data_IF_964353626658
#
_entry.id   IF_964353626658
#
_cell.length_a   1.000
_cell.length_b   1.000
_cell.length_c   1.000
_cell.angle_alpha   90.00
_cell.angle_beta   90.00
_cell.angle_gamma   90.00
#
_symmetry.space_group_name_H-M   'P 1'
#
loop_
_entity.id
_entity.type
_entity.pdbx_description
1 polymer ?
#
# COMPACT_ATOMS: atom_id res chain seq x y z
N UNK A 1 -13.33 13.92 -9.62
CA UNK A 1 -13.61 12.43 -10.74
C UNK A 1 -14.49 11.56 -10.04
N UNK A 2 -16.06 11.39 -10.24
CA UNK A 2 -17.38 11.10 -9.41
C UNK A 2 -17.05 10.11 -8.65
N UNK A 3 -17.98 9.66 -8.34
CA UNK A 3 -17.99 8.84 -7.40
C UNK A 3 -18.12 6.78 -8.19
N UNK A 4 -18.34 7.11 -9.59
CA UNK A 4 -18.91 6.26 -9.98
C UNK A 4 -17.78 5.14 -10.76
N UNK A 5 -16.61 5.37 -10.04
CA UNK A 5 -16.07 4.05 -10.76
C UNK A 5 -15.05 3.11 -9.52
N UNK A 6 -15.12 3.53 -8.36
CA UNK A 6 -14.51 2.44 -7.54
C UNK A 6 -15.43 0.75 -8.13
N UNK A 7 -14.10 0.10 -8.24
CA UNK A 7 -14.23 -1.50 -8.01
C UNK A 7 -14.17 -1.84 -6.76
N UNK A 8 -15.05 -2.41 -6.17
CA UNK A 8 -14.82 -2.98 -4.76
C UNK A 8 -14.32 -4.48 -5.09
N UNK A 9 -13.58 -4.94 -4.31
CA UNK A 9 -13.35 -6.68 -4.46
C UNK A 9 -12.99 -7.21 -3.28
N UNK A 10 -13.71 -8.42 -2.69
CA UNK A 10 -12.55 -9.08 -1.85
C UNK A 10 -12.18 -9.90 -2.84
N UNK A 11 -9.94 -9.81 -1.90
CA UNK A 11 -9.48 -10.67 -2.78
C UNK A 11 -9.00 -11.34 -2.43
N UNK A 12 -9.43 -11.86 -0.98
CA UNK A 12 -9.55 -13.27 -0.25
C UNK A 12 -10.44 -12.82 0.99
N UNK A 13 -10.54 -14.01 1.63
CA UNK A 13 -11.13 -13.50 3.48
C UNK A 13 -10.75 -12.56 4.08
N UNK A 14 -11.75 -11.97 4.28
CA UNK A 14 -11.77 -10.29 4.87
C UNK A 14 -10.18 -9.44 4.60
N UNK A 15 -10.28 -9.67 3.33
CA UNK A 15 -9.24 -8.69 2.85
C UNK A 15 -10.08 -8.16 1.42
N UNK A 16 -10.24 -6.66 1.52
CA UNK A 16 -11.05 -5.93 0.55
C UNK A 16 -10.12 -5.14 -0.25
N UNK A 17 -10.41 -4.19 -0.93
CA UNK A 17 -9.79 -3.50 -2.70
C UNK A 17 -10.91 -2.45 -2.70
N UNK A 18 -10.25 -1.24 -2.85
CA UNK A 18 -11.26 -0.15 -3.30
C UNK A 18 -10.44 0.33 -4.50
N UNK A 19 -10.49 -0.10 -5.66
CA UNK A 19 -9.85 0.43 -6.96
C UNK A 19 -10.22 1.21 -7.70
N UNK A 20 -9.63 2.47 -8.23
CA UNK A 20 -10.00 4.06 -8.86
C UNK A 20 -9.03 4.27 -10.13
N UNK A 21 -9.47 4.85 -10.89
CA UNK A 21 -8.76 5.20 -11.82
C UNK A 21 -8.27 6.35 -11.22
N UNK A 22 -6.78 6.38 -11.24
CA UNK A 22 -5.88 7.55 -11.08
C UNK A 22 -4.57 7.76 -12.22
N UNK A 23 -4.52 9.32 -12.37
CA UNK A 23 -3.44 9.33 -13.61
C UNK A 23 -2.29 10.31 -12.46
N UNK A 24 -1.24 10.10 -12.99
CA UNK A 24 0.32 10.55 -12.28
C UNK A 24 0.25 12.21 -13.06
N UNK A 25 0.65 13.07 -12.63
CA UNK A 25 0.72 13.95 -13.49
C UNK A 25 -0.62 14.77 -14.36
N UNK A 26 -1.78 13.79 -14.20
CA UNK A 26 -2.58 14.17 -14.79
C UNK A 26 -2.73 13.27 -16.27
N UNK A 27 -1.82 12.10 -16.70
CA UNK A 27 -1.76 11.75 -17.76
C UNK A 27 -1.02 10.51 -18.14
N UNK A 28 -0.29 10.36 -16.96
CA UNK A 28 0.05 8.35 -16.84
C UNK A 28 -0.72 7.66 -15.60
N UNK A 29 -1.48 6.64 -16.42
CA UNK A 29 -2.22 6.25 -15.55
C UNK A 29 -1.42 4.96 -14.57
N UNK A 30 -2.00 5.46 -13.13
CA UNK A 30 -1.05 4.48 -12.69
C UNK A 30 -2.09 3.27 -11.61
N UNK A 31 -3.48 3.67 -11.81
CA UNK A 31 -4.52 3.78 -10.71
C UNK A 31 -4.44 3.59 -9.13
N UNK A 32 -5.44 4.11 -8.50
CA UNK A 32 -5.49 4.16 -7.29
C UNK A 32 -6.01 2.53 -6.10
N UNK A 33 -5.55 2.54 -4.90
CA UNK A 33 -5.81 1.49 -4.41
C UNK A 33 -5.74 2.01 -2.74
N UNK A 34 -7.22 2.05 -1.97
CA UNK A 34 -7.54 1.96 -0.51
C UNK A 34 -7.51 -0.19 -0.11
N UNK A 35 -6.82 -0.26 0.67
CA UNK A 35 -7.18 -1.77 1.37
C UNK A 35 -7.33 -1.85 2.39
N UNK A 36 -8.71 -2.41 2.39
CA UNK A 36 -9.04 -2.87 4.21
C UNK A 36 -8.79 -4.35 4.43
N UNK A 37 -8.34 -4.62 5.88
CA UNK A 37 -8.67 -6.01 6.19
C UNK A 37 -9.57 -5.97 7.45
N UNK A 38 -10.15 -6.75 7.16
CA UNK A 38 -10.72 -7.26 9.05
C UNK A 38 -10.29 -7.98 9.70
N UNK A 39 -9.54 -7.84 10.58
CA UNK A 39 -8.62 -8.49 11.61
C UNK A 39 -9.45 -9.20 12.43
N UNK A 40 -8.69 -10.01 13.57
CA UNK A 40 -9.48 -11.32 14.21
C UNK A 40 -10.20 -11.15 15.34
N UNK A 41 -9.90 -9.49 15.89
CA UNK A 41 -11.17 -8.90 17.02
C UNK A 41 -12.28 -8.49 16.61
N UNK A 42 -12.02 -8.47 15.11
CA UNK A 42 -13.48 -7.66 14.39
C UNK A 42 -13.43 -6.65 14.19
N UNK A 43 -12.57 -6.23 14.49
CA UNK A 43 -11.99 -4.55 14.22
C UNK A 43 -11.58 -4.51 12.52
N UNK A 44 -11.42 -3.01 11.73
CA UNK A 44 -10.96 -2.99 10.92
C UNK A 44 -9.71 -2.35 11.10
N UNK A 45 -8.75 -2.66 9.90
CA UNK A 45 -7.01 -2.15 9.43
C UNK A 45 -7.29 -1.31 8.26
N UNK A 46 -7.06 0.04 8.00
CA UNK A 46 -7.51 0.55 6.30
C UNK A 46 -5.88 1.10 6.31
N UNK A 47 -5.05 0.51 4.70
CA UNK A 47 -4.59 1.44 3.74
C UNK A 47 -5.08 2.56 3.16
N UNK A 48 -5.07 4.09 3.73
CA UNK A 48 -6.12 5.11 3.14
C UNK A 48 -5.53 5.61 1.75
N UNK A 49 -5.58 4.96 0.68
CA UNK A 49 -4.80 5.32 -0.63
C UNK A 49 -5.62 6.42 -1.90
N UNK A 50 -7.07 5.97 -1.52
CA UNK A 50 -7.94 6.67 -2.33
C UNK A 50 -9.15 7.28 -1.49
N UNK A 51 -9.89 8.10 -2.22
CA UNK A 51 -11.02 8.97 -1.48
C UNK A 51 -12.23 8.31 -0.65
N UNK A 52 -12.78 7.98 0.37
CA UNK A 52 -13.82 7.87 1.01
C UNK A 52 -15.06 8.30 0.38
N UNK A 53 -15.51 7.59 -0.49
CA UNK A 53 -16.52 7.65 -1.31
C UNK A 53 -17.76 6.61 -0.38
N UNK A 54 -19.00 7.40 -0.71
CA UNK A 54 -20.51 6.48 0.25
C UNK A 54 -20.17 5.49 -0.48
N UNK A 55 -20.33 4.51 -1.32
CA UNK A 55 -20.10 3.28 -1.25
C UNK A 55 -18.80 2.69 -0.93
N UNK A 56 -17.46 2.81 -0.80
CA UNK A 56 -15.99 2.42 0.03
C UNK A 56 -16.68 2.87 1.32
N UNK A 57 -17.51 3.52 2.10
CA UNK A 57 -17.65 3.63 3.36
C UNK A 57 -18.84 2.44 4.01
N UNK A 58 -20.12 2.78 2.77
CA UNK A 58 -20.81 1.43 3.42
C UNK A 58 -20.41 0.37 3.14
N UNK A 59 -19.18 0.29 2.48
CA UNK A 59 -18.53 -1.26 2.51
C UNK A 59 -17.37 -1.36 3.54
N UNK A 60 -16.74 -1.01 4.12
CA UNK A 60 -15.95 -0.28 5.31
C UNK A 60 -16.69 -0.59 6.48
N UNK A 61 -18.02 0.11 6.69
CA UNK A 61 -18.70 -0.22 7.84
C UNK A 61 -19.20 -1.78 7.78
N UNK A 62 -19.46 -2.52 6.59
CA UNK A 62 -20.53 -3.76 7.04
C UNK A 62 -18.99 -4.90 7.41
N UNK A 63 -17.76 -4.47 7.14
CA UNK A 63 -16.50 -4.88 7.91
C UNK A 63 -16.93 -5.12 9.60
N UNK A 64 -16.50 -3.90 10.21
CA UNK A 64 -16.59 -4.03 11.33
C UNK A 64 -15.99 -2.31 11.79
N UNK A 65 -15.72 -1.93 13.20
CA UNK A 65 -15.25 -0.45 13.34
C UNK A 65 -13.96 -0.79 12.87
N UNK A 66 -13.72 0.77 12.34
CA UNK A 66 -12.33 1.08 11.79
C UNK A 66 -11.86 1.03 13.37
N UNK A 67 -10.22 0.43 13.10
CA UNK A 67 -9.51 0.84 14.36
C UNK A 67 -7.91 1.62 13.96
N UNK A 68 -8.30 1.48 13.12
CA UNK A 68 -6.40 2.09 11.99
C UNK A 68 -6.54 2.24 10.88
N UNK A 69 -6.25 3.52 10.95
CA UNK A 69 -5.83 4.95 9.19
C UNK A 69 -4.44 4.36 9.44
N UNK A 70 -4.31 3.92 8.07
CA UNK A 70 -2.63 3.75 7.90
C UNK A 70 -2.15 4.96 7.00
N UNK A 71 -1.32 5.39 6.88
CA UNK A 71 -0.61 5.97 5.79
C UNK A 71 0.69 5.50 5.29
N UNK A 72 0.53 4.85 3.95
CA UNK A 72 1.81 3.56 3.48
C UNK A 72 3.27 4.65 3.74
N UNK A 73 3.32 5.59 2.90
CA UNK A 73 4.74 6.61 2.63
C UNK A 73 4.69 8.21 2.70
N UNK A 74 5.63 8.33 1.85
CA UNK A 74 5.40 10.08 1.95
C UNK A 74 4.61 10.60 1.05
N UNK A 75 3.56 9.83 0.03
CA UNK A 75 2.85 10.43 -1.16
C UNK A 75 1.52 9.89 -0.38
N UNK A 76 1.00 9.50 0.05
CA UNK A 76 -0.01 8.61 0.67
C UNK A 76 -0.37 9.08 2.06
N UNK A 77 -0.76 10.47 1.58
CA UNK A 77 -1.25 11.17 2.74
C UNK A 77 -2.19 12.06 2.54
N UNK A 78 -2.77 12.15 1.38
CA UNK A 78 -3.76 12.61 0.90
C UNK A 78 -4.92 12.47 1.53
N UNK A 79 -5.35 11.29 1.41
CA UNK A 79 -7.02 11.15 1.64
C UNK A 79 -7.18 10.66 3.55
N UNK A 80 -6.17 10.90 4.15
CA UNK A 80 -5.86 10.33 5.59
C UNK A 80 -7.02 11.61 6.07
N UNK A 81 -6.94 12.84 6.08
CA UNK A 81 -8.21 13.80 6.57
C UNK A 81 -9.57 13.35 6.57
N UNK A 82 -9.62 12.60 5.37
CA UNK A 82 -11.25 12.44 5.07
C UNK A 82 -11.74 11.36 5.76
N UNK A 83 -10.48 9.96 5.79
CA UNK A 83 -10.63 8.81 6.36
C UNK A 83 -11.00 9.03 8.33
N UNK A 84 -10.09 9.88 8.56
CA UNK A 84 -10.28 9.81 10.10
C UNK A 84 -11.17 11.32 10.34
N UNK A 85 -11.79 11.69 9.93
CA UNK A 85 -12.73 12.67 9.85
C UNK A 85 -13.85 11.59 9.96
N UNK A 86 -14.22 10.83 9.27
CA UNK A 86 -15.41 9.62 9.35
C UNK A 86 -15.15 8.44 10.55
N UNK A 87 -13.86 8.16 10.54
CA UNK A 87 -13.70 7.67 11.86
C UNK A 87 -12.74 7.98 12.73
N UNK A 88 -13.12 8.96 13.63
CA UNK A 88 -12.54 10.10 14.79
C UNK A 88 -11.91 8.78 15.46
N UNK A 89 -12.46 7.85 16.16
CA UNK A 89 -11.73 6.74 16.92
C UNK A 89 -10.72 6.16 16.49
N UNK A 90 -10.45 5.48 15.03
CA UNK A 90 -9.32 5.26 14.41
C UNK A 90 -7.92 5.66 15.05
N UNK A 91 -7.30 4.59 15.58
CA UNK A 91 -5.47 5.39 15.31
C UNK A 91 -5.27 5.73 14.10
N UNK A 92 -4.39 6.96 13.46
CA UNK A 92 -4.00 7.55 12.74
C UNK A 92 -2.37 7.10 12.60
N UNK A 93 -1.52 6.33 11.87
CA UNK A 93 -0.29 6.05 12.05
C UNK A 93 0.48 6.09 10.94
N UNK A 94 1.15 6.56 10.60
CA UNK A 94 2.08 6.97 9.37
C UNK A 94 3.37 7.17 9.57
N UNK A 95 4.18 6.78 8.36
CA UNK A 95 5.60 7.25 8.25
C UNK A 95 5.81 9.25 8.16
N UNK A 96 6.95 9.31 9.23
CA UNK A 96 7.53 10.56 9.49
C UNK A 96 7.14 11.38 8.05
N UNK A 97 7.65 11.44 7.29
CA UNK A 97 7.69 11.86 5.68
C UNK A 97 5.89 11.80 5.36
N UNK A 98 5.16 11.00 5.23
CA UNK A 98 3.52 11.63 5.45
C UNK A 98 3.56 12.71 6.22
N UNK A 99 3.42 12.56 7.49
CA UNK A 99 2.92 13.44 8.50
C UNK A 99 3.83 14.78 8.11
N UNK A 100 4.88 15.11 7.52
CA UNK A 100 5.43 16.29 7.18
C UNK A 100 4.60 16.79 5.61
N UNK A 101 4.22 16.18 5.16
CA UNK A 101 3.15 16.47 4.10
C UNK A 101 1.37 16.54 4.21
N UNK A 102 1.27 15.66 5.33
CA UNK A 102 -0.06 15.40 6.02
C UNK A 102 -0.67 17.20 6.26
N UNK A 103 -1.86 16.95 6.39
CA UNK A 103 -2.94 18.33 6.76
C UNK A 103 -2.48 18.17 8.24
N UNK A 104 -2.20 19.59 8.36
CA UNK A 104 -1.55 19.84 10.26
C UNK A 104 -2.14 20.14 11.31
N UNK A 105 -3.63 19.85 10.86
CA UNK A 105 -4.90 19.61 12.10
C UNK A 105 -4.80 18.33 12.20
N UNK A 106 -3.96 16.89 11.36
CA UNK A 106 -4.47 15.58 11.97
C UNK A 106 -2.95 15.43 12.85
N UNK A 107 -3.82 14.83 14.05
CA UNK A 107 -3.12 13.89 15.00
C UNK A 107 -2.85 12.87 14.81
N UNK A 108 -1.33 12.26 14.78
CA UNK A 108 -1.14 10.75 14.60
C UNK A 108 -0.76 10.26 15.92
N UNK A 109 -1.57 9.07 15.83
CA UNK A 109 -1.09 8.33 17.16
C UNK A 109 -0.16 7.59 17.24
N UNK A 110 0.08 7.64 15.38
CA UNK A 110 1.86 6.64 16.16
C UNK A 110 2.76 7.26 14.17
N UNK A 111 4.16 6.89 14.32
CA UNK A 111 5.18 7.63 13.50
C UNK A 111 6.37 6.98 13.14
N UNK A 112 6.24 6.10 12.32
CA UNK A 112 7.24 5.12 11.90
C UNK A 112 8.57 6.36 11.47
N UNK A 113 10.21 5.90 12.22
CA UNK A 113 10.89 7.26 11.59
C UNK A 113 11.10 7.93 12.67
N UNK A 114 10.36 8.19 13.67
CA UNK A 114 10.16 8.85 14.82
C UNK A 114 9.77 8.37 16.25
N UNK A 115 9.23 7.17 16.13
CA UNK A 115 9.02 6.22 17.66
C UNK A 115 10.28 5.51 16.82
N UNK A 116 10.07 4.61 18.84
CA UNK A 116 11.69 3.76 18.27
C UNK A 116 11.24 2.53 17.40
N UNK A 117 12.26 1.96 16.93
CA UNK A 117 11.94 0.74 15.90
C UNK A 117 11.11 -0.39 16.39
N UNK A 118 11.27 -0.89 17.34
CA UNK A 118 10.24 -1.47 18.12
C UNK A 118 8.55 -1.63 18.56
N UNK A 119 8.50 -0.19 18.54
CA UNK A 119 7.31 0.34 18.68
C UNK A 119 6.16 -0.25 18.53
N UNK A 120 5.07 -0.78 19.33
CA UNK A 120 3.86 -1.42 18.85
C UNK A 120 2.71 -0.92 18.79
N UNK A 121 2.06 -0.70 17.97
CA UNK A 121 0.99 0.02 17.88
C UNK A 121 -0.67 -0.11 18.09
N UNK A 122 -0.57 -1.42 17.90
CA UNK A 122 -1.98 -2.33 18.52
C UNK A 122 -2.43 -3.67 17.51
N UNK A 123 -1.93 -3.41 15.93
CA UNK A 123 -2.46 -3.88 15.01
C UNK A 123 -1.39 -5.38 14.93
N UNK A 124 -0.46 -5.50 15.28
CA UNK A 124 0.43 -6.81 15.53
C UNK A 124 0.57 -8.11 15.47
N UNK A 125 -0.65 -8.49 15.99
CA UNK A 125 -1.42 -9.97 16.45
C UNK A 125 -1.81 -10.17 14.74
N UNK A 126 -2.82 -9.47 14.06
CA UNK A 126 -3.15 -9.44 12.94
C UNK A 126 -1.77 -9.38 11.56
N UNK A 127 -1.40 -8.21 11.68
CA UNK A 127 -0.41 -7.55 11.25
C UNK A 127 0.56 -6.90 11.30
N UNK A 128 2.25 -7.65 10.21
CA UNK A 128 3.47 -7.68 10.22
C UNK A 128 3.30 -6.19 9.89
N UNK A 129 4.73 -5.63 10.32
CA UNK A 129 5.10 -4.33 9.20
C UNK A 129 6.16 -4.13 8.90
N UNK A 130 7.46 -3.65 8.34
CA UNK A 130 8.70 -3.48 8.02
C UNK A 130 8.36 -2.14 7.54
N UNK A 131 9.11 -1.04 8.07
CA UNK A 131 9.71 0.28 7.79
C UNK A 131 10.75 0.73 7.06
N UNK A 132 10.73 0.77 5.54
CA UNK A 132 12.17 1.21 4.47
C UNK A 132 12.56 2.41 4.79
N UNK A 133 13.14 2.26 5.96
CA UNK A 133 14.04 3.76 6.18
C UNK A 133 14.81 4.73 4.90
N UNK A 134 15.46 3.44 4.08
CA UNK A 134 16.52 3.16 3.14
C UNK A 134 15.43 3.67 2.14
N UNK A 135 14.15 3.56 2.10
CA UNK A 135 13.52 4.04 0.52
C UNK A 135 13.29 5.41 0.80
N UNK A 136 12.90 5.68 -0.86
CA UNK A 136 13.10 7.15 -0.48
C UNK A 136 11.64 8.15 -0.53
N UNK A 137 10.65 7.15 -0.83
CA UNK A 137 9.46 7.72 -0.40
C UNK A 137 9.04 7.41 1.34
N UNK A 138 10.17 6.40 1.78
CA UNK A 138 10.00 6.19 3.61
C UNK A 138 8.59 4.84 3.58
N UNK A 139 8.76 4.02 2.56
CA UNK A 139 7.07 3.19 2.45
C UNK A 139 7.09 2.61 4.20
N UNK A 140 5.83 1.61 4.23
CA UNK A 140 6.11 0.52 4.93
C UNK A 140 5.20 -0.89 4.38
N UNK A 141 6.27 -1.89 4.22
CA UNK A 141 5.48 -2.81 4.06
C UNK A 141 4.33 -3.47 5.02
N UNK A 142 3.12 -4.30 4.88
CA UNK A 142 2.55 -4.74 5.69
C UNK A 142 1.88 -6.00 5.40
N UNK A 143 2.29 -7.13 5.92
CA UNK A 143 1.98 -8.91 5.55
C UNK A 143 0.69 -9.23 6.61
N UNK A 144 -0.32 -9.83 5.75
CA UNK A 144 -1.56 -10.46 6.89
C UNK A 144 -1.11 -12.01 6.38
N UNK A 145 -0.86 -12.55 7.70
CA UNK A 145 -0.54 -13.88 7.89
C UNK A 145 -1.50 -14.78 7.64
N UNK A 146 -2.85 -14.59 8.10
CA UNK A 146 -4.09 -15.34 7.81
C UNK A 146 -4.64 -15.83 6.34
N UNK A 147 -4.02 -14.53 5.80
CA UNK A 147 -4.38 -14.65 4.16
C UNK A 147 -2.91 -14.80 3.34
N UNK A 148 -2.10 -14.88 4.26
CA UNK A 148 -0.92 -14.71 3.16
C UNK A 148 -0.89 -13.56 1.89
N UNK A 149 -0.61 -12.19 2.39
CA UNK A 149 -0.97 -11.35 1.69
C UNK A 149 -0.20 -10.20 2.05
N UNK A 150 1.09 -9.70 1.54
CA UNK A 150 1.69 -8.44 1.55
C UNK A 150 0.68 -7.34 0.86
N UNK A 151 0.92 -6.25 1.57
CA UNK A 151 0.08 -4.84 0.50
C UNK A 151 1.28 -3.62 0.88
N UNK A 152 1.36 -2.54 0.24
CA UNK A 152 2.35 -1.82 0.06
C UNK A 152 1.73 -0.59 -0.57
N UNK A 153 2.39 0.49 -0.98
CA UNK A 153 2.12 1.54 -1.49
C UNK A 153 3.02 1.39 -2.57
N UNK A 154 4.13 2.32 -2.63
CA UNK A 154 5.16 2.67 -3.75
C UNK A 154 6.38 1.55 -3.77
N UNK A 155 6.76 0.41 -2.67
CA UNK A 155 8.07 -0.65 -2.87
C UNK A 155 7.66 -1.26 -4.35
N UNK A 156 6.36 -1.52 -4.93
CA UNK A 156 6.51 -2.33 -5.86
C UNK A 156 5.36 -1.71 -6.61
N UNK A 157 5.60 -1.74 -8.25
CA UNK A 157 4.16 -1.47 -9.28
C UNK A 157 4.41 -2.68 -10.22
N UNK A 158 2.68 -3.10 -10.17
CA UNK A 158 2.53 -4.11 -11.09
C UNK A 158 1.73 -3.46 -12.04
N UNK A 159 2.41 -2.73 -12.88
CA UNK A 159 1.46 -2.22 -14.16
C UNK A 159 1.16 -3.03 -15.25
N UNK A 160 0.26 -2.79 -15.82
CA UNK A 160 -1.04 -1.64 -16.49
C UNK A 160 -2.05 -2.23 -14.81
N UNK A 161 -2.52 -0.69 -14.70
CA UNK A 161 -3.40 -1.04 -13.76
C UNK A 161 -5.09 -1.12 -14.35
N UNK A 162 -4.99 -2.26 -14.68
CA UNK A 162 -6.06 -2.47 -15.66
C UNK A 162 -7.23 -3.18 -14.31
N UNK A 163 -7.63 -3.22 -13.28
CA UNK A 163 -8.80 -3.24 -12.08
C UNK A 163 -9.10 -1.80 -12.08
N UNK A 164 -8.03 -0.78 -11.77
CA UNK A 164 -8.13 0.36 -11.07
C UNK A 164 -9.36 1.02 -12.56
N UNK A 165 -9.15 1.34 -13.64
CA UNK A 165 -9.47 1.65 -14.71
C UNK A 165 -10.71 0.59 -15.21
N UNK A 166 -11.05 -0.47 -15.02
CA UNK A 166 -12.30 -1.40 -15.63
C UNK A 166 -13.74 -1.25 -15.27
N UNK A 167 -14.02 -0.37 -14.57
CA UNK A 167 -14.97 0.63 -14.94
C UNK A 167 -15.22 1.99 -15.73
N UNK A 168 -14.61 2.42 -16.47
CA UNK A 168 -13.89 3.28 -17.16
C UNK A 168 -14.04 3.30 -18.42
N UNK A 169 -14.50 4.11 -19.95
CA UNK A 169 -14.14 4.02 -20.98
C UNK A 169 -12.49 4.26 -21.26
N UNK A 170 -11.20 4.69 -20.06
CA UNK A 170 -10.03 4.80 -20.48
C UNK A 170 -8.95 3.78 -20.05
N UNK A 171 -7.88 3.35 -20.75
CA UNK A 171 -6.97 2.21 -20.78
C UNK A 171 -6.36 2.75 -19.57
N UNK A 172 -6.12 1.34 -18.68
CA UNK A 172 -5.00 1.17 -18.00
C UNK A 172 -3.40 1.01 -18.03
N UNK A 173 -3.29 0.83 -19.38
CA UNK A 173 -2.27 0.99 -19.99
C UNK A 173 -1.28 2.07 -19.88
N UNK A 174 0.30 1.96 -19.77
CA UNK A 174 0.76 2.65 -20.11
C UNK A 174 1.58 3.13 -21.47
N UNK A 175 0.93 4.29 -22.24
CA UNK A 175 1.50 4.44 -23.97
C UNK A 175 2.93 4.19 -24.18
N UNK A 176 3.17 3.49 -25.05
CA UNK A 176 4.13 3.11 -25.51
C UNK A 176 5.39 2.41 -24.69
N UNK A 177 5.19 2.33 -23.29
CA UNK A 177 6.11 1.95 -22.43
C UNK A 177 5.17 0.24 -22.11
N UNK A 178 4.43 -0.45 -22.45
CA UNK A 178 3.85 -1.53 -22.40
C UNK A 178 3.01 -2.01 -20.45
N UNK A 179 3.99 -2.38 -19.97
CA UNK A 179 3.96 -2.51 -18.81
C UNK A 179 5.24 -2.71 -17.52
N UNK A 180 4.95 -2.45 -16.60
CA UNK A 180 6.05 -2.13 -15.93
C UNK A 180 5.42 -2.81 -14.43
N UNK A 181 6.31 -4.36 -14.55
CA UNK A 181 5.72 -5.28 -13.73
C UNK A 181 7.11 -5.85 -13.24
N UNK A 182 7.05 -6.37 -11.64
CA UNK A 182 8.01 -6.19 -10.99
C UNK A 182 9.23 -7.46 -12.00
N UNK A 183 8.81 -8.49 -12.06
CA UNK A 183 10.23 -8.99 -12.90
C UNK A 183 10.39 -8.26 -14.09
N UNK A 184 10.50 -7.11 -13.87
CA UNK A 184 10.99 -6.27 -15.65
C UNK A 184 12.36 -6.09 -15.13
N UNK A 185 13.18 -5.74 -16.36
CA UNK A 185 14.68 -4.68 -15.65
C UNK A 185 14.32 -3.84 -15.59
N UNK A 186 13.10 -2.88 -15.97
CA UNK A 186 13.07 -1.54 -15.65
C UNK A 186 12.48 -0.74 -14.61
N UNK A 187 11.62 -1.95 -14.02
CA UNK A 187 10.93 -2.18 -12.77
C UNK A 187 12.38 -2.35 -11.62
N UNK A 188 13.20 -3.34 -11.85
CA UNK A 188 13.97 -3.38 -10.71
C UNK A 188 14.94 -2.39 -10.84
N UNK A 189 15.56 -1.81 -11.78
CA UNK A 189 16.06 -0.16 -12.09
C UNK A 189 15.54 0.68 -11.06
N UNK A 190 14.39 0.79 -11.52
CA UNK A 190 13.44 2.03 -10.81
C UNK A 190 13.50 1.49 -9.10
N UNK A 191 13.67 0.52 -8.64
CA UNK A 191 13.58 0.17 -7.37
C UNK A 191 14.75 0.47 -6.57
N UNK A 192 16.02 -0.23 -7.19
CA UNK A 192 17.52 0.17 -7.50
C UNK A 192 17.91 1.40 -6.87
N UNK A 193 17.16 2.69 -7.58
CA UNK A 193 17.04 4.25 -7.88
C UNK A 193 16.33 4.31 -6.78
N UNK A 194 15.34 4.44 -6.41
CA UNK A 194 14.62 4.50 -5.10
C UNK A 194 15.51 4.14 -3.78
N UNK A 195 16.08 3.58 -3.60
CA UNK A 195 17.10 2.75 -2.32
C UNK A 195 17.86 4.56 -1.88
N UNK A 196 17.92 5.03 -1.26
CA UNK A 196 18.80 6.19 -0.78
C UNK A 196 19.86 5.67 0.31
N UNK A 197 19.18 4.87 1.21
CA UNK A 197 20.34 4.16 1.53
C UNK A 197 20.37 2.31 1.94
N UNK A 198 21.54 1.96 1.02
CA UNK A 198 21.69 0.39 0.47
C UNK A 198 21.65 -0.35 1.57
N UNK A 199 22.15 0.34 3.02
CA UNK A 199 22.28 -1.22 3.93
C UNK A 199 20.88 -1.25 4.61
N UNK A 200 20.41 -0.16 4.67
CA UNK A 200 18.92 -0.40 5.35
C UNK A 200 17.95 -1.15 4.42
N UNK A 201 18.14 -0.84 3.32
CA UNK A 201 17.15 -1.60 1.85
C UNK A 201 17.51 -3.08 2.31
N UNK A 202 19.17 -3.37 2.16
CA UNK A 202 19.30 -4.89 2.00
C UNK A 202 18.64 -5.74 2.91
N UNK A 203 18.96 -4.84 4.59
CA UNK A 203 17.96 -5.29 5.47
C UNK A 203 16.39 -5.70 5.74
N UNK A 204 15.89 -4.77 5.11
CA UNK A 204 14.38 -4.26 5.05
C UNK A 204 13.94 -5.28 3.58
N UNK A 205 14.78 -5.04 3.05
CA UNK A 205 14.04 -6.38 1.46
C UNK A 205 14.12 -7.68 2.19
N UNK A 206 15.43 -7.85 2.41
CA UNK A 206 15.67 -8.79 3.52
C UNK A 206 14.15 -9.68 4.34
N UNK A 207 14.19 -8.51 5.44
CA UNK A 207 13.00 -9.01 6.34
C UNK A 207 11.84 -9.23 5.34
N UNK A 208 11.28 -8.83 4.29
CA UNK A 208 10.32 -8.83 4.08
C UNK A 208 9.73 -10.07 3.38
N UNK A 209 11.21 -10.41 2.63
CA UNK A 209 11.59 -11.63 1.87
C UNK A 209 11.88 -13.13 2.65
N UNK A 210 11.40 -12.57 4.46
CA UNK A 210 11.27 -13.45 5.00
C UNK A 210 10.17 -14.11 5.77
N UNK A 211 8.75 -13.27 4.86
CA UNK A 211 7.80 -13.46 5.43
C UNK A 211 7.13 -14.61 4.28
N UNK A 212 6.07 -15.43 4.60
CA UNK A 212 5.19 -16.38 4.00
C UNK A 212 4.36 -16.08 3.30
N UNK A 213 4.36 -14.48 2.35
CA UNK A 213 2.97 -14.57 1.83
C UNK A 213 3.27 -14.89 -0.04
N UNK A 214 2.22 -15.26 -0.33
CA UNK A 214 1.84 -15.67 -1.82
C UNK A 214 1.41 -14.54 -2.87
N UNK A 215 0.72 -13.44 -1.92
CA UNK A 215 -0.21 -12.81 -2.45
C UNK A 215 0.73 -10.80 -2.54
N UNK A 216 0.65 -9.85 -3.48
CA UNK A 216 0.89 -8.65 -2.88
C UNK A 216 -0.37 -7.39 -3.50
N UNK A 217 -0.56 -6.97 -2.68
CA UNK A 217 -1.28 -5.75 -3.30
C UNK A 217 -0.75 -4.31 -3.04
N UNK A 218 -0.44 -3.99 -4.35
CA UNK A 218 0.15 -2.59 -4.39
C UNK A 218 -1.03 -1.35 -4.65
N UNK A 219 -0.57 -0.35 -4.02
CA UNK A 219 -1.64 0.64 -4.29
C UNK A 219 -1.52 0.86 -5.61
N UNK A 220 -0.69 0.47 -6.48
CA UNK A 220 -0.82 1.12 -8.17
C UNK A 220 -0.79 -0.40 -8.65
N UNK A 221 -1.26 -0.39 -9.48
CA UNK A 221 -1.03 -1.45 -10.51
C UNK A 221 -2.36 -2.68 -9.99
N UNK A 222 -2.22 -3.63 -11.09
CA UNK A 222 -3.12 -4.79 -10.76
C UNK A 222 -2.59 -5.66 -9.38
N UNK A 223 -3.40 -6.45 -8.68
CA UNK A 223 -2.90 -7.33 -7.84
C UNK A 223 -1.85 -8.38 -8.49
N UNK A 224 -1.61 -9.16 -7.18
CA UNK A 224 -0.46 -10.06 -7.75
C UNK A 224 -0.98 -10.92 -7.14
N UNK A 225 -1.98 -12.47 -7.46
CA UNK A 225 -2.84 -12.98 -6.76
C UNK A 225 -1.80 -14.71 -6.35
N UNK A 226 -0.87 -14.35 -7.16
CA UNK A 226 -0.15 -15.89 -6.55
C UNK A 226 1.02 -15.21 -7.18
N UNK A 227 2.51 -16.48 -6.36
CA UNK A 227 4.04 -15.67 -7.06
C UNK A 227 4.22 -14.62 -6.45
N UNK A 228 3.97 -13.92 -5.25
CA UNK A 228 3.89 -12.77 -4.77
C UNK A 228 5.76 -12.37 -4.31
N UNK A 229 5.69 -13.74 -3.84
CA UNK A 229 7.14 -13.73 -3.24
C UNK A 229 8.40 -14.02 -4.45
N UNK A 230 8.14 -14.39 -5.61
CA UNK A 230 8.65 -14.75 -6.55
C UNK A 230 8.91 -13.08 -7.07
N UNK A 231 7.69 -12.23 -7.23
CA UNK A 231 7.97 -10.87 -8.10
C UNK A 231 8.46 -10.04 -7.24
N UNK A 232 8.40 -9.89 -5.87
CA UNK A 232 9.70 -9.36 -4.44
C UNK A 232 10.57 -9.84 -4.62
N UNK A 233 11.10 -10.70 -5.39
CA UNK A 233 12.63 -11.34 -5.18
C UNK A 233 13.40 -10.85 -6.52
N UNK A 234 12.40 -10.62 -7.57
CA UNK A 234 12.37 -10.28 -8.79
C UNK A 234 13.19 -8.81 -8.53
N UNK A 235 12.09 -8.05 -8.43
CA UNK A 235 11.96 -6.46 -8.23
C UNK A 235 12.92 -5.87 -7.41
N UNK A 236 14.04 -6.86 -6.16
CA UNK A 236 14.74 -6.55 -5.29
C UNK A 236 16.09 -7.57 -5.49
N UNK A 237 16.43 -7.96 -6.40
CA UNK A 237 17.14 -8.75 -6.65
C UNK A 237 18.59 -8.54 -6.59
N UNK A 238 18.84 -7.25 -6.99
CA UNK A 238 20.00 -6.25 -6.60
C UNK A 238 20.41 -6.19 -5.48
N UNK A 239 19.79 -6.15 -4.34
CA UNK A 239 19.87 -5.98 -2.88
C UNK A 239 19.52 -7.60 -2.18
N UNK A 240 19.49 -8.69 -2.79
CA UNK A 240 19.51 -9.79 -2.41
C UNK A 240 20.60 -10.79 -2.94
N UNK A 241 21.21 -10.42 -4.10
CA UNK A 241 22.54 -10.70 -4.22
C UNK A 241 23.86 -10.43 -3.50
N UNK A 242 24.60 -11.70 -3.22
CA UNK A 242 26.22 -10.75 -3.18
C UNK A 242 26.69 -10.11 -4.09
N UNK A 243 27.39 -8.96 -3.57
CA UNK A 243 27.80 -7.80 -4.78
C UNK A 243 29.38 -8.92 -5.06
#
# INVERSE_FOLDING_TARGET
MGDKFTVIREVTTNVWTFSRPFARFGIIPFGGRSTAIKMGNGGVWILASTTLNPETKAKIDELGPVQYIIGADAVHHLFLAEFKKAYPTAKLIAPAAAVERADKTLVFDGVWGRDAPDTKYGFEEDIKACYFSGFRNRDVAFFHPASATMIEADLLLNLPCTEQYSKTTSSGAIPFMGSLKPSSWLHGKISANMGDDQAAMKRDVKTVADWDFQRIIPCHGDVIETGGKQAWLDAYKSYLDPA
#
